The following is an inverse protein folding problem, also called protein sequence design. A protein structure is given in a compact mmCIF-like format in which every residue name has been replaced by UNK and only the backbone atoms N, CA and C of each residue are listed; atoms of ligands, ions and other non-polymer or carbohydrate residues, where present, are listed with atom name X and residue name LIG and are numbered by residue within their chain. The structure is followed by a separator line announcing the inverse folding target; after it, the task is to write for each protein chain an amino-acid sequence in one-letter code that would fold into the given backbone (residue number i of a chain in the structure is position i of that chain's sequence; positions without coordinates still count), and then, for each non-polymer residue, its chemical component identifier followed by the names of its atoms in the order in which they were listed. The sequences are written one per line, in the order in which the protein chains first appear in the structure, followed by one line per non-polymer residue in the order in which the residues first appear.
data_IF_431996895832
#
_entry.id   IF_431996895832
#
_cell.length_a   1.000
_cell.length_b   1.000
_cell.length_c   1.000
_cell.angle_alpha   90.00
_cell.angle_beta   90.00
_cell.angle_gamma   90.00
#
_symmetry.space_group_name_H-M   'P 1'
#
loop_
_entity.id
_entity.type
_entity.pdbx_description
1 polymer ?
#
# COMPACT_ATOMS: atom_id res chain seq x y z
N UNK A 1 -6.75 -1.38 -19.45
CA UNK A 1 -6.49 -0.29 -18.24
C UNK A 1 -6.29 -0.69 -16.96
N UNK A 2 -5.30 -0.07 -16.11
CA UNK A 2 -5.29 -0.57 -14.94
C UNK A 2 -6.20 0.21 -13.91
N UNK A 3 -7.00 -0.20 -13.01
CA UNK A 3 -7.58 1.06 -12.24
C UNK A 3 -7.01 0.96 -11.22
N UNK A 4 -6.68 2.28 -10.52
CA UNK A 4 -6.12 2.56 -9.58
C UNK A 4 -6.88 2.62 -8.19
N UNK A 5 -6.68 2.81 -7.18
CA UNK A 5 -7.86 2.67 -6.11
C UNK A 5 -6.98 3.31 -4.67
N UNK A 6 -7.48 3.82 -3.74
CA UNK A 6 -7.29 4.26 -2.84
C UNK A 6 -7.48 4.01 -1.63
N UNK A 7 -7.02 3.86 -0.16
CA UNK A 7 -7.70 3.64 1.16
C UNK A 7 -7.45 4.92 2.09
N UNK A 8 -8.55 4.60 3.18
CA UNK A 8 -8.01 5.58 4.69
C UNK A 8 -6.76 5.35 5.12
N UNK A 9 -6.53 4.74 4.74
CA UNK A 9 -5.01 4.49 5.19
C UNK A 9 -3.97 4.73 4.55
N UNK A 10 -4.00 5.54 3.70
CA UNK A 10 -3.08 5.96 2.55
C UNK A 10 -2.50 5.09 1.98
N UNK A 11 -2.89 3.65 1.70
CA UNK A 11 -2.25 2.48 0.61
C UNK A 11 -3.12 2.77 -0.78
N UNK A 12 -2.14 2.50 -2.10
CA UNK A 12 -2.83 2.34 -3.07
C UNK A 12 -2.82 0.79 -3.67
N UNK A 13 -3.82 1.01 -4.28
CA UNK A 13 -4.44 -0.61 -5.17
C UNK A 13 -4.24 -0.28 -6.57
N UNK A 14 -3.73 -1.33 -7.54
CA UNK A 14 -3.67 -1.16 -8.74
C UNK A 14 -4.32 -2.31 -8.91
N UNK A 15 -5.21 -2.98 -9.55
CA UNK A 15 -5.96 -4.42 -9.67
C UNK A 15 -5.48 -4.23 -11.36
N UNK A 16 -4.91 -5.72 -12.01
CA UNK A 16 -4.76 -5.90 -13.21
C UNK A 16 -5.00 -7.32 -13.54
N UNK A 17 -6.42 -7.47 -13.98
CA UNK A 17 -6.50 -8.99 -13.86
C UNK A 17 -7.35 -9.55 -12.56
N UNK A 18 -6.84 -10.90 -11.74
CA UNK A 18 -6.91 -11.14 -10.65
C UNK A 18 -6.00 -10.63 -9.70
N UNK A 19 -4.44 -10.00 -10.39
CA UNK A 19 -3.35 -9.54 -9.21
C UNK A 19 -4.05 -8.39 -8.72
N UNK A 20 -3.86 -7.74 -7.98
CA UNK A 20 -3.38 -5.93 -6.84
C UNK A 20 -2.13 -6.01 -6.26
N UNK A 21 -1.63 -4.97 -7.02
CA UNK A 21 -0.15 -3.91 -6.54
C UNK A 21 -0.77 -3.50 -5.70
N UNK A 22 0.04 -3.31 -4.36
CA UNK A 22 -0.64 -2.51 -3.20
C UNK A 22 0.95 -1.70 -2.50
N UNK A 23 0.51 -0.04 -2.36
CA UNK A 23 1.74 -0.25 -1.78
C UNK A 23 1.14 1.45 -0.99
N UNK A 24 2.32 2.51 -0.85
CA UNK A 24 1.82 3.14 0.55
C UNK A 24 1.78 5.02 -0.47
N UNK A 25 0.90 5.88 -0.48
CA UNK A 25 1.13 6.49 -1.05
C UNK A 25 2.44 7.54 -1.12
N UNK A 26 2.24 8.86 -1.71
CA UNK A 26 3.27 9.91 -1.64
C UNK A 26 2.67 10.87 -0.42
N UNK A 27 1.60 11.06 -0.12
CA UNK A 27 1.13 11.41 0.87
C UNK A 27 1.47 10.87 2.31
N UNK A 28 1.20 9.36 2.27
CA UNK A 28 2.08 8.45 3.42
C UNK A 28 3.30 8.98 3.69
N UNK A 29 4.21 8.92 2.70
CA UNK A 29 6.08 9.41 2.58
C UNK A 29 5.96 10.54 3.57
N UNK A 30 5.19 11.52 2.79
CA UNK A 30 5.11 12.86 3.45
C UNK A 30 5.18 12.75 5.11
N UNK A 31 3.98 11.81 5.77
CA UNK A 31 3.70 11.95 6.83
C UNK A 31 4.77 11.59 7.66
N UNK A 32 5.02 10.30 6.88
CA UNK A 32 6.13 9.68 7.81
C UNK A 32 7.34 10.39 7.77
N UNK A 33 7.80 10.83 6.75
CA UNK A 33 9.51 11.21 6.46
C UNK A 33 10.31 10.18 5.82
N UNK A 34 11.48 10.26 6.18
CA UNK A 34 12.19 9.39 5.75
C UNK A 34 11.83 7.61 6.06
N UNK A 35 11.54 6.51 5.38
CA UNK A 35 11.70 5.63 5.71
C UNK A 35 13.28 4.78 5.98
N UNK A 36 13.40 4.37 7.40
CA UNK A 36 14.32 3.56 7.58
C UNK A 36 14.21 2.25 7.78
N UNK A 37 13.09 1.59 7.49
CA UNK A 37 12.72 0.08 7.58
C UNK A 37 11.59 -0.63 7.54
N UNK A 38 11.45 -1.66 6.66
CA UNK A 38 9.96 -2.31 6.14
C UNK A 38 9.96 -3.79 6.13
N UNK A 39 8.89 -3.97 6.47
CA UNK A 39 8.83 -5.46 6.74
C UNK A 39 7.61 -5.61 6.13
N UNK A 40 7.43 -6.97 4.92
CA UNK A 40 7.13 -7.20 4.07
C UNK A 40 6.00 -8.93 4.66
N UNK A 41 4.67 -9.00 4.25
CA UNK A 41 4.76 -10.20 4.38
C UNK A 41 4.91 -11.27 3.71
N UNK A 42 5.08 -12.44 4.14
CA UNK A 42 5.42 -13.27 3.50
C UNK A 42 4.66 -14.35 2.04
N UNK A 43 5.29 -14.37 0.73
CA UNK A 43 4.74 -15.26 0.06
C UNK A 43 3.83 -16.70 0.66
N UNK A 44 2.69 -16.64 -0.19
CA UNK A 44 1.51 -17.39 0.60
C UNK A 44 0.56 -16.92 1.75
N UNK A 45 1.47 -16.02 2.05
CA UNK A 45 0.28 -15.80 3.41
C UNK A 45 -1.20 -15.09 3.26
N UNK A 46 -1.85 -15.70 3.56
CA UNK A 46 -3.83 -14.76 3.52
C UNK A 46 -3.88 -13.78 4.34
N UNK A 47 -4.23 -12.90 3.35
CA UNK A 47 -4.62 -11.41 4.42
C UNK A 47 -6.63 -10.86 4.29
N UNK A 48 -6.58 -10.60 5.01
CA UNK A 48 -8.16 -9.84 4.88
C UNK A 48 -8.19 -8.30 4.97
N UNK A 49 -8.94 -7.81 4.09
CA UNK A 49 -9.76 -6.46 4.24
C UNK A 49 -9.08 -6.12 5.50
N UNK A 50 -8.62 -4.88 5.86
CA UNK A 50 -7.91 -4.08 7.08
C UNK A 50 -7.31 -4.24 8.08
N UNK A 51 -6.85 -5.59 7.40
CA UNK A 51 -5.66 -6.50 8.11
C UNK A 51 -4.60 -5.75 8.28
N UNK A 52 -3.76 -6.21 9.36
CA UNK A 52 -2.06 -5.72 9.54
C UNK A 52 -1.19 -6.73 7.91
N UNK A 53 -0.79 -6.14 6.99
CA UNK A 53 0.20 -6.72 5.76
C UNK A 53 1.56 -6.72 6.28
N UNK A 54 1.99 -5.69 6.68
CA UNK A 54 3.54 -5.05 7.16
C UNK A 54 4.28 -4.25 7.95
N UNK A 55 5.15 -3.50 8.09
CA UNK A 55 5.46 -2.55 8.47
C UNK A 55 6.33 -1.67 7.61
N UNK A 56 6.09 -0.06 7.98
CA UNK A 56 7.19 1.08 7.63
C UNK A 56 7.56 1.50 8.57
N UNK A 57 9.04 1.76 9.17
CA UNK A 57 9.41 2.38 10.02
C UNK A 57 10.34 3.70 9.76
N UNK A 58 9.75 5.25 9.76
CA UNK A 58 10.53 5.94 9.65
C UNK A 58 11.65 6.65 10.90
N UNK A 59 11.98 7.59 10.81
CA UNK A 59 12.79 8.57 11.65
C UNK A 59 12.26 9.55 12.54
N UNK A 60 10.90 9.81 12.46
CA UNK A 60 9.63 9.80 13.51
C UNK A 60 8.99 8.63 14.23
N UNK A 61 8.84 7.91 13.47
CA UNK A 61 7.65 6.72 13.68
C UNK A 61 7.39 5.35 13.74
N UNK A 62 6.89 4.14 13.99
CA UNK A 62 6.47 2.86 12.99
C UNK A 62 4.77 2.59 12.89
N UNK A 63 4.82 2.90 11.65
CA UNK A 63 3.29 2.18 11.16
C UNK A 63 3.08 1.34 10.73
N UNK A 64 1.85 0.76 11.13
CA UNK A 64 1.34 -0.53 9.98
C UNK A 64 0.87 -0.45 8.88
N UNK A 65 1.44 -1.49 7.78
CA UNK A 65 1.23 -1.28 6.59
C UNK A 65 -0.59 -2.39 6.38
N UNK A 66 -1.37 -1.78 6.40
CA UNK A 66 -2.81 -2.56 6.09
C UNK A 66 -3.31 -2.94 4.50
N UNK A 67 -3.72 -3.71 4.61
CA UNK A 67 -4.22 -4.36 3.37
C UNK A 67 -5.48 -4.05 3.04
N UNK A 68 -6.01 -3.24 1.89
CA UNK A 68 -7.28 -3.12 1.35
C UNK A 68 -8.28 -3.71 0.87
N UNK A 69 -7.78 -4.81 0.59
CA UNK A 69 -8.37 -5.63 0.19
C UNK A 69 -8.20 -7.30 0.65
N UNK A 70 -8.82 -8.21 0.34
CA UNK A 70 -8.66 -9.36 0.67
C UNK A 70 -7.87 -10.29 0.20
N UNK A 71 -6.63 -11.06 0.03
CA UNK A 71 -6.33 -12.18 -0.96
C UNK A 71 -5.21 -12.86 -0.20
N UNK A 72 -4.39 -13.31 -1.34
CA UNK A 72 -3.15 -14.17 -0.94
C UNK A 72 -1.86 -13.71 -1.38
N UNK A 73 -0.49 -13.39 -0.39
CA UNK A 73 0.41 -12.99 -1.01
C UNK A 73 1.09 -13.71 -2.12
N UNK A 74 1.11 -13.02 -3.39
CA UNK A 74 2.06 -13.85 -4.39
C UNK A 74 3.19 -13.10 -4.89
N UNK A 75 3.55 -12.49 -4.21
CA UNK A 75 4.74 -11.45 -4.74
C UNK A 75 4.64 -10.19 -3.47
N UNK A 76 5.83 -10.04 -3.55
CA UNK A 76 6.69 -9.21 -2.14
C UNK A 76 7.88 -8.49 -3.55
N UNK A 77 7.90 -7.14 -2.77
CA UNK A 77 9.33 -6.14 -3.39
C UNK A 77 10.57 -6.01 -2.49
N UNK A 78 11.22 -7.21 -2.61
CA UNK A 78 12.13 -7.18 -1.77
C UNK A 78 13.62 -5.84 -1.85
N UNK A 79 13.46 -5.12 -2.81
CA UNK A 79 14.50 -4.01 -3.51
C UNK A 79 14.10 -2.73 -2.62
N UNK A 80 12.74 -2.98 -1.83
CA UNK A 80 12.46 -1.71 -0.96
C UNK A 80 12.83 -2.14 0.43
N UNK A 81 12.96 -3.26 1.10
CA UNK A 81 13.68 -4.45 2.19
C UNK A 81 14.56 -3.92 2.12
N UNK A 82 15.54 -4.05 1.05
CA UNK A 82 17.04 -4.02 1.27
C UNK A 82 17.55 -2.69 1.08
N UNK A 83 16.20 -1.78 0.37
CA UNK A 83 16.48 0.25 0.24
C UNK A 83 15.45 0.64 0.81
N UNK A 84 15.15 0.91 1.82
CA UNK A 84 14.00 1.45 2.36
C UNK A 84 13.42 3.04 1.62
N UNK A 85 14.60 3.39 1.48
CA UNK A 85 14.95 4.93 0.86
C UNK A 85 14.02 5.33 -0.41
N UNK A 86 13.84 3.93 -1.41
CA UNK A 86 13.22 3.31 -2.57
C UNK A 86 11.67 3.79 -2.03
N UNK A 87 11.28 3.84 -1.15
CA UNK A 87 10.00 4.16 -0.62
C UNK A 87 9.48 5.64 -0.72
N UNK A 88 10.79 6.40 -0.45
CA UNK A 88 10.12 7.65 -0.27
C UNK A 88 10.69 8.72 -2.00
N UNK A 89 11.44 7.65 -2.46
CA UNK A 89 11.70 7.69 -4.01
C UNK A 89 10.66 7.94 -4.92
N UNK A 90 9.98 6.99 -4.42
CA UNK A 90 8.76 6.63 -6.04
C UNK A 90 7.77 5.79 -5.56
N UNK A 91 6.86 6.08 -4.39
CA UNK A 91 6.15 5.38 -3.60
C UNK A 91 5.38 4.47 -3.91
N UNK A 92 4.64 5.61 -5.31
CA UNK A 92 3.18 5.08 -5.95
C UNK A 92 3.45 4.16 -7.31
N UNK A 93 4.71 3.87 -7.48
CA UNK A 93 5.51 3.13 -8.55
C UNK A 93 5.94 2.11 -8.48
N UNK A 94 7.48 2.13 -8.58
CA UNK A 94 8.52 1.00 -8.50
C UNK A 94 8.60 0.95 -7.00
N UNK A 95 8.25 1.21 -6.18
CA UNK A 95 8.75 1.21 -4.36
C UNK A 95 7.03 0.75 -4.08
N UNK A 96 6.41 -0.41 -5.28
CA UNK A 96 5.31 -1.28 -4.09
C UNK A 96 5.79 -2.10 -3.35
N UNK A 97 4.29 -2.26 -2.64
CA UNK A 97 5.17 -3.22 -1.39
C UNK A 97 4.68 -4.88 -1.62
N UNK A 98 3.34 -5.05 -1.92
CA UNK A 98 3.02 -6.53 -2.01
C UNK A 98 2.08 -7.06 -3.05
N UNK A 99 1.94 -7.75 -3.62
CA UNK A 99 0.83 -8.00 -5.03
C UNK A 99 0.17 -9.68 -3.99
N UNK A 100 -1.09 -9.16 -4.31
CA UNK A 100 -2.30 -10.41 -3.70
C UNK A 100 -3.09 -10.81 -5.39
N UNK A 101 -3.39 -12.12 -5.05
CA UNK A 101 -4.51 -13.13 -5.45
C UNK A 101 -5.59 -12.44 -5.10
N UNK A 102 -6.46 -11.85 -5.71
CA UNK A 102 -7.84 -11.03 -5.19
C UNK A 102 -8.87 -12.34 -5.16
N UNK A 103 -9.19 -12.21 -3.86
CA UNK A 103 -9.99 -13.00 -3.30
C UNK A 103 -11.76 -12.65 -3.70
N UNK A 104 -12.13 -11.33 -3.56
CA UNK A 104 -13.01 -10.94 -3.69
C UNK A 104 -13.09 -9.31 -4.49
N UNK A 105 -12.86 -9.08 -5.83
CA UNK A 105 -13.44 -8.00 -6.37
C UNK A 105 -14.08 -6.50 -6.04
N UNK A 106 -14.63 -6.85 -5.29
CA UNK A 106 -16.11 -6.36 -4.87
C UNK A 106 -15.46 -5.30 -3.77
N UNK A 107 -14.37 -5.65 -2.92
CA UNK A 107 -13.94 -5.35 -2.30
C UNK A 107 -13.42 -3.91 -2.28
N UNK A 108 -12.98 -3.76 -3.91
CA UNK A 108 -12.54 -2.42 -4.36
C UNK A 108 -13.53 -1.36 -4.50
N UNK A 109 -14.87 -1.80 -4.75
CA UNK A 109 -15.92 -1.05 -4.53
C UNK A 109 -16.14 -0.07 -3.55
N UNK A 110 -15.41 -0.19 -2.49
CA UNK A 110 -15.62 0.71 -1.16
C UNK A 110 -14.15 1.88 -0.75
N UNK A 111 -13.38 1.41 -2.07
CA UNK A 111 -12.14 2.24 -2.00
C UNK A 111 -12.33 3.48 -2.99
N UNK A 112 -11.07 4.64 -2.70
CA UNK A 112 -11.33 5.72 -3.12
C UNK A 112 -11.00 5.88 -4.20
N UNK A 113 -11.29 6.71 -5.66
CA UNK A 113 -10.53 6.70 -6.94
C UNK A 113 -9.61 8.66 -6.05
N UNK A 114 -8.92 8.47 -7.28
CA UNK A 114 -8.29 9.52 -7.30
C UNK A 114 -8.64 10.86 -6.73
N UNK A 115 -9.75 11.09 -7.44
CA UNK A 115 -10.10 12.56 -7.42
C UNK A 115 -10.54 12.50 -5.56
N UNK A 116 -11.41 11.79 -5.26
CA UNK A 116 -11.51 11.33 -4.04
C UNK A 116 -10.63 11.36 -3.03
N UNK A 117 -9.73 10.46 -3.57
CA UNK A 117 -8.35 10.40 -2.48
C UNK A 117 -8.41 11.85 -2.05
N UNK A 118 -7.29 12.18 -3.20
CA UNK A 118 -7.00 13.52 -2.87
C UNK A 118 -7.35 14.51 -2.08
N UNK A 119 -8.88 14.99 -2.54
CA UNK A 119 -9.86 15.69 -1.48
C UNK A 119 -9.91 15.00 0.39
N UNK A 120 -9.73 13.54 0.34
CA UNK A 120 -9.68 12.90 1.36
C UNK A 120 -8.42 13.30 2.32
N UNK A 121 -7.21 13.41 1.63
CA UNK A 121 -5.83 13.36 1.76
C UNK A 121 -5.56 14.82 2.40
N UNK A 122 -6.08 15.73 1.85
CA UNK A 122 -6.04 17.47 2.19
C UNK A 122 -6.80 17.25 3.05
N UNK A 123 -8.08 17.33 3.22
CA UNK A 123 -8.50 17.30 4.48
C UNK A 123 -7.66 16.64 5.81
N UNK A 124 -7.34 16.04 5.75
CA UNK A 124 -6.79 14.86 6.85
C UNK A 124 -5.32 15.60 6.89
N UNK A 125 -4.81 16.04 6.60
CA UNK A 125 -3.21 17.10 6.53
C UNK A 125 -3.12 18.26 7.05
N UNK A 126 -4.51 18.84 7.50
CA UNK A 126 -4.73 20.13 7.91
C UNK A 126 -4.90 20.27 9.19
#
# INVERSE_FOLDING_TARGET
MSDVKYSKEHEWIKLEGDIATIGITKHATEMLGDIVFTELPEKGTRVEKDGTAGVVESTKAASDVYTPISGEVVDTNQAIVDDPSKINQDPENSAWFFKLKVKDKSEMESLMNKEDYDKFAKESSS
#
